data_IF_145792166546
#
_entry.id   IF_145792166546
#
_cell.length_a   1.000
_cell.length_b   1.000
_cell.length_c   1.000
_cell.angle_alpha   90.00
_cell.angle_beta   90.00
_cell.angle_gamma   90.00
#
_symmetry.space_group_name_H-M   'P 1'
#
loop_
_entity.id
_entity.type
_entity.pdbx_description
1 polymer ?
#
# COMPACT_ATOMS: atom_id res chain seq x y z
N UNK A 1 23.18 43.19 -49.48
CA UNK A 1 21.89 42.65 -50.02
C UNK A 1 21.52 41.34 -50.29
N UNK A 2 22.00 40.00 -49.14
CA UNK A 2 21.91 38.86 -49.48
C UNK A 2 21.13 37.87 -48.66
N UNK A 3 20.08 38.62 -47.88
CA UNK A 3 18.78 38.13 -46.43
C UNK A 3 17.67 38.07 -47.31
N UNK A 4 17.34 38.04 -48.46
CA UNK A 4 16.14 38.34 -48.74
C UNK A 4 15.22 36.80 -49.82
N UNK A 5 16.79 36.74 -50.50
CA UNK A 5 16.34 34.83 -51.27
C UNK A 5 16.16 33.52 -50.42
N UNK A 6 16.89 33.78 -49.34
CA UNK A 6 16.80 32.26 -48.00
C UNK A 6 15.72 32.33 -47.68
N UNK A 7 15.12 33.48 -47.36
CA UNK A 7 13.38 33.81 -46.82
C UNK A 7 12.19 32.77 -47.49
N UNK A 8 12.46 32.87 -49.40
CA UNK A 8 11.52 32.36 -50.06
C UNK A 8 12.04 30.64 -50.16
N UNK A 9 13.00 30.16 -50.12
CA UNK A 9 13.57 28.57 -50.30
C UNK A 9 13.04 28.47 -48.88
N UNK A 10 13.19 29.01 -47.50
CA UNK A 10 12.94 28.45 -46.17
C UNK A 10 10.75 28.40 -46.16
N UNK A 11 10.35 29.34 -46.76
CA UNK A 11 9.12 29.32 -47.04
C UNK A 11 8.33 28.22 -48.15
N UNK A 12 8.99 27.80 -48.98
CA UNK A 12 8.76 27.28 -49.88
C UNK A 12 8.94 25.68 -49.34
N UNK A 13 10.13 25.22 -48.99
CA UNK A 13 10.04 23.85 -47.87
C UNK A 13 9.31 23.74 -46.83
N UNK A 14 9.07 24.86 -46.17
CA UNK A 14 8.11 24.65 -45.08
C UNK A 14 6.41 24.54 -45.93
N UNK A 15 5.72 25.34 -46.63
CA UNK A 15 4.57 24.74 -47.53
C UNK A 15 4.75 23.23 -48.13
N UNK A 16 6.12 23.11 -48.97
CA UNK A 16 6.09 22.16 -49.61
C UNK A 16 6.01 20.68 -48.36
N UNK A 17 6.75 20.57 -47.28
CA UNK A 17 6.43 19.95 -46.36
C UNK A 17 5.11 19.95 -45.21
N UNK A 18 4.41 21.01 -45.47
CA UNK A 18 3.02 21.04 -44.95
C UNK A 18 2.02 20.64 -46.14
N UNK A 19 1.99 21.01 -47.26
CA UNK A 19 1.44 19.84 -48.46
C UNK A 19 1.87 18.26 -48.76
N UNK A 20 3.10 17.90 -48.28
CA UNK A 20 3.56 16.59 -48.24
C UNK A 20 2.39 15.64 -46.88
N UNK A 21 2.84 16.15 -45.85
CA UNK A 21 2.36 16.28 -44.84
C UNK A 21 0.60 15.89 -44.78
N UNK A 22 0.11 16.97 -44.83
CA UNK A 22 -1.69 17.21 -45.57
C UNK A 22 -1.94 15.97 -46.40
N UNK A 23 -0.89 15.78 -47.77
CA UNK A 23 -1.48 14.33 -48.58
C UNK A 23 -1.40 12.95 -47.86
N UNK A 24 -0.43 13.17 -47.18
CA UNK A 24 -0.02 11.91 -46.29
C UNK A 24 -1.08 11.52 -45.40
N UNK A 25 -1.70 12.50 -44.69
CA UNK A 25 -2.67 12.69 -43.07
C UNK A 25 -3.95 12.12 -44.25
N UNK A 26 -4.14 12.92 -45.51
CA UNK A 26 -5.75 12.54 -45.93
C UNK A 26 -5.37 11.23 -46.74
N UNK A 27 -4.37 10.83 -47.43
CA UNK A 27 -4.39 9.75 -48.34
C UNK A 27 -3.93 8.37 -47.33
N UNK A 28 -3.68 8.59 -46.34
CA UNK A 28 -2.94 7.53 -45.05
C UNK A 28 -3.72 5.87 -45.04
N UNK A 29 -5.22 6.34 -44.93
CA UNK A 29 -5.96 5.00 -45.68
C UNK A 29 -5.61 4.42 -46.52
N UNK A 30 -5.71 4.94 -47.74
CA UNK A 30 -5.43 4.52 -49.19
C UNK A 30 -3.97 4.09 -49.09
N UNK A 31 -3.28 4.65 -48.97
CA UNK A 31 -1.90 4.30 -48.69
C UNK A 31 -1.84 2.73 -47.49
N UNK A 32 -2.70 2.69 -46.69
CA UNK A 32 -2.48 1.70 -45.85
C UNK A 32 -3.07 0.19 -46.37
N UNK A 33 -4.61 0.74 -47.34
CA UNK A 33 -5.23 -0.87 -48.31
C UNK A 33 -4.11 -1.21 -49.41
N UNK A 34 -3.83 -0.15 -50.07
CA UNK A 34 -2.84 -0.72 -50.81
C UNK A 34 -1.62 -1.08 -50.94
N UNK A 35 -0.73 -1.15 -49.24
CA UNK A 35 0.51 -1.59 -49.14
C UNK A 35 -0.03 -2.97 -48.15
N UNK A 36 -0.93 -3.50 -47.85
CA UNK A 36 -1.61 -3.94 -46.98
C UNK A 36 -0.85 -4.08 -45.79
N UNK A 37 -0.63 -3.05 -45.34
CA UNK A 37 0.50 -2.98 -44.29
C UNK A 37 -0.27 -3.26 -42.67
N UNK A 38 -0.88 -4.29 -42.72
CA UNK A 38 -1.71 -4.59 -41.82
C UNK A 38 -0.62 -4.89 -40.20
N UNK A 39 0.31 -5.13 -40.40
CA UNK A 39 1.32 -5.68 -38.91
C UNK A 39 1.16 -3.84 -38.20
N UNK A 40 1.39 -2.98 -39.10
CA UNK A 40 1.38 -1.60 -38.78
C UNK A 40 0.28 -1.03 -37.28
N UNK A 41 -0.54 -1.75 -37.75
CA UNK A 41 -2.23 -1.07 -36.96
C UNK A 41 -2.32 -2.74 -35.72
N UNK A 42 -2.10 -3.76 -36.59
CA UNK A 42 -2.06 -4.87 -35.18
C UNK A 42 -0.74 -5.00 -35.10
N UNK A 43 0.25 -5.14 -34.08
CA UNK A 43 1.24 -6.13 -33.82
C UNK A 43 1.15 -7.73 -34.06
N UNK A 44 2.19 -8.45 -34.86
CA UNK A 44 1.97 -9.51 -35.21
C UNK A 44 1.93 -10.43 -33.87
N UNK A 45 0.57 -10.95 -34.08
CA UNK A 45 0.25 -11.99 -32.74
C UNK A 45 2.04 -12.84 -32.20
N UNK A 46 2.39 -13.35 -33.18
CA UNK A 46 3.30 -14.89 -33.34
C UNK A 46 4.67 -14.01 -33.15
N UNK A 47 4.81 -12.20 -32.83
CA UNK A 47 5.75 -11.38 -31.89
C UNK A 47 5.94 -10.82 -30.91
N UNK A 48 4.41 -11.53 -30.29
CA UNK A 48 3.99 -10.94 -28.89
C UNK A 48 4.75 -11.58 -28.02
N UNK A 49 5.60 -10.83 -26.80
CA UNK A 49 6.22 -11.54 -26.09
C UNK A 49 5.15 -11.89 -24.53
N UNK A 50 4.86 -13.01 -24.69
CA UNK A 50 4.04 -13.99 -23.36
C UNK A 50 4.72 -13.26 -22.25
N UNK A 51 4.57 -11.76 -21.78
CA UNK A 51 5.25 -11.73 -20.49
C UNK A 51 3.43 -12.04 -19.91
N UNK A 52 2.27 -11.83 -20.19
CA UNK A 52 1.88 -12.38 -18.83
C UNK A 52 2.38 -14.06 -18.41
N UNK A 53 2.97 -14.62 -19.23
CA UNK A 53 2.52 -15.93 -18.70
C UNK A 53 4.31 -16.17 -18.62
N UNK A 54 4.72 -15.56 -18.66
CA UNK A 54 6.32 -15.11 -17.82
C UNK A 54 5.90 -14.57 -16.33
N UNK A 55 5.27 -13.68 -16.12
CA UNK A 55 5.48 -13.29 -14.63
C UNK A 55 4.28 -14.38 -13.76
N UNK A 56 2.95 -14.70 -14.62
CA UNK A 56 2.09 -15.27 -13.60
C UNK A 56 2.76 -17.02 -13.01
N UNK A 57 3.83 -17.75 -14.23
CA UNK A 57 4.55 -18.28 -13.87
C UNK A 57 5.85 -18.07 -12.81
N UNK A 58 6.62 -17.30 -12.97
CA UNK A 58 7.63 -16.52 -11.94
C UNK A 58 6.61 -15.85 -10.63
N UNK A 59 5.51 -15.78 -10.87
CA UNK A 59 4.64 -15.51 -9.69
C UNK A 59 4.26 -16.89 -8.62
N UNK A 60 3.62 -17.77 -9.74
CA UNK A 60 3.40 -18.97 -8.83
C UNK A 60 4.48 -19.82 -8.47
N UNK A 61 5.91 -19.67 -9.19
CA UNK A 61 7.27 -20.13 -9.12
C UNK A 61 7.47 -19.95 -7.31
N UNK A 62 7.60 -18.34 -7.27
CA UNK A 62 8.03 -17.65 -6.11
C UNK A 62 7.07 -17.83 -4.82
N UNK A 63 5.46 -18.23 -4.81
CA UNK A 63 4.81 -18.33 -3.92
C UNK A 63 4.01 -20.01 -3.49
N UNK A 64 4.42 -20.88 -4.45
CA UNK A 64 4.13 -22.23 -4.02
C UNK A 64 5.53 -22.84 -4.76
N UNK A 65 6.88 -22.84 -5.24
CA UNK A 65 7.27 -23.57 -5.28
C UNK A 65 8.84 -23.04 -4.88
N UNK A 66 8.84 -21.94 -4.94
CA UNK A 66 10.41 -21.11 -4.20
C UNK A 66 10.36 -21.46 -2.46
N UNK A 67 11.69 -22.16 -2.09
CA UNK A 67 11.95 -22.85 -0.99
C UNK A 67 13.52 -22.45 -0.88
N UNK A 68 13.85 -21.89 0.30
CA UNK A 68 15.31 -21.51 0.96
C UNK A 68 16.10 -22.58 1.67
N UNK A 69 15.35 -23.62 0.98
CA UNK A 69 16.21 -24.77 1.89
C UNK A 69 15.23 -24.95 3.39
N UNK A 70 14.97 -24.38 3.71
CA UNK A 70 14.64 -24.41 5.41
C UNK A 70 12.87 -24.17 5.33
N UNK A 71 12.31 -23.32 4.65
CA UNK A 71 11.38 -22.84 4.79
C UNK A 71 10.55 -22.36 3.47
N UNK A 72 9.46 -21.94 3.22
CA UNK A 72 9.02 -21.60 1.75
C UNK A 72 9.20 -20.11 1.82
N UNK A 73 8.73 -19.60 0.69
CA UNK A 73 8.81 -17.78 0.58
C UNK A 73 7.68 -16.79 1.02
N UNK A 74 7.06 -18.20 0.69
CA UNK A 74 5.35 -17.77 1.55
C UNK A 74 5.38 -17.76 3.35
N UNK A 75 5.92 -18.63 3.61
CA UNK A 75 6.06 -18.97 5.25
C UNK A 75 7.08 -17.79 5.58
N UNK A 76 8.45 -17.34 4.84
CA UNK A 76 9.13 -16.09 5.21
C UNK A 76 7.96 -14.85 5.42
N UNK A 77 7.34 -14.54 4.47
CA UNK A 77 6.24 -13.32 4.23
C UNK A 77 5.48 -13.89 5.45
N UNK A 78 4.47 -14.82 5.69
CA UNK A 78 4.27 -15.02 6.54
C UNK A 78 4.94 -15.22 8.39
N UNK A 79 5.76 -15.21 8.41
CA UNK A 79 6.47 -15.24 9.35
C UNK A 79 6.88 -13.75 9.80
N UNK A 80 7.31 -13.29 9.02
CA UNK A 80 7.48 -11.41 8.68
C UNK A 80 5.92 -10.68 9.43
N UNK A 81 5.11 -11.51 8.99
CA UNK A 81 3.90 -10.69 9.57
C UNK A 81 3.81 -11.06 11.00
N UNK A 82 3.37 -11.98 10.92
CA UNK A 82 3.41 -12.66 12.55
C UNK A 82 4.17 -11.75 14.15
N UNK A 83 5.15 -11.67 13.28
CA UNK A 83 6.48 -11.11 14.12
C UNK A 83 6.04 -9.74 14.54
N UNK A 84 5.69 -8.41 12.93
CA UNK A 84 5.01 -7.47 13.23
C UNK A 84 3.53 -7.45 13.83
N UNK A 85 2.68 -8.62 13.83
CA UNK A 85 1.74 -8.47 14.25
C UNK A 85 1.72 -9.19 16.18
N UNK A 86 2.14 -9.95 16.34
CA UNK A 86 2.91 -10.33 17.51
C UNK A 86 2.63 -9.30 18.88
N UNK A 87 3.30 -8.13 18.96
CA UNK A 87 3.15 -7.18 19.99
C UNK A 87 1.73 -6.91 19.55
N UNK A 88 1.79 -6.15 18.62
CA UNK A 88 0.17 -5.36 18.18
C UNK A 88 -1.34 -6.21 18.61
N UNK A 89 -1.26 -7.76 18.46
CA UNK A 89 -2.24 -8.20 19.15
C UNK A 89 -1.91 -8.61 20.66
N UNK A 90 -0.91 -8.55 21.18
CA UNK A 90 -0.59 -9.05 22.23
C UNK A 90 -1.59 -7.48 23.26
N UNK A 91 -0.67 -6.19 22.67
CA UNK A 91 -1.16 -5.17 23.63
C UNK A 91 -2.75 -4.93 23.33
N UNK A 92 -3.65 -4.73 22.19
CA UNK A 92 -4.62 -4.56 21.80
C UNK A 92 -5.59 -6.31 22.49
N UNK A 93 -4.81 -7.42 22.61
CA UNK A 93 -5.75 -8.49 23.79
C UNK A 93 -5.51 -7.74 24.95
N UNK A 94 -4.66 -7.34 25.46
CA UNK A 94 -4.76 -6.97 27.23
C UNK A 94 -5.44 -5.39 27.39
N UNK A 95 -5.60 -4.28 26.29
CA UNK A 95 -6.03 -2.95 26.90
C UNK A 95 -7.93 -2.98 26.20
N UNK A 96 -8.18 -4.30 25.15
CA UNK A 96 -9.22 -4.29 24.45
C UNK A 96 -9.98 -5.34 24.67
N UNK A 97 -9.51 -6.16 24.03
CA UNK A 97 -10.51 -7.71 23.40
C UNK A 97 -10.18 -8.81 24.84
N UNK A 98 -9.26 -8.78 25.44
CA UNK A 98 -8.94 -9.48 26.35
C UNK A 98 -8.29 -11.05 25.66
N UNK A 99 -7.64 -12.25 26.64
CA UNK A 99 -7.21 -13.41 25.68
C UNK A 99 -7.63 -14.64 25.72
N UNK A 100 -8.38 -14.37 24.97
CA UNK A 100 -9.29 -15.61 24.25
C UNK A 100 -8.37 -16.91 23.45
N UNK A 101 -9.01 -18.39 23.94
CA UNK A 101 -8.42 -19.27 22.98
C UNK A 101 -9.36 -20.55 22.81
N UNK A 102 -9.34 -20.26 21.00
CA UNK A 102 -10.39 -21.48 20.33
C UNK A 102 -11.11 -20.50 19.40
N UNK A 103 -11.68 -20.92 18.55
CA UNK A 103 -12.55 -20.22 17.55
C UNK A 103 -13.94 -20.30 17.96
N UNK A 104 -15.04 -19.06 17.03
CA UNK A 104 -16.22 -19.14 17.03
C UNK A 104 -16.57 -19.50 18.79
N UNK A 105 -17.43 -20.07 18.85
CA UNK A 105 -18.59 -20.43 19.69
C UNK A 105 -18.10 -21.41 21.16
N UNK A 106 -16.91 -21.85 20.53
CA UNK A 106 -15.50 -22.91 21.64
C UNK A 106 -14.33 -21.97 22.20
N UNK A 107 -14.38 -20.41 21.75
CA UNK A 107 -13.78 -19.18 22.17
C UNK A 107 -13.91 -19.49 23.77
N UNK A 108 -13.34 -19.82 24.71
CA UNK A 108 -13.14 -19.67 26.05
C UNK A 108 -12.10 -18.62 26.76
N UNK A 109 -12.42 -17.71 27.42
CA UNK A 109 -12.02 -16.56 28.11
C UNK A 109 -11.01 -16.99 29.12
N UNK A 110 -9.22 -17.01 28.50
CA UNK A 110 -8.50 -17.69 29.06
C UNK A 110 -8.40 -16.20 30.40
N UNK A 111 -8.45 -14.69 29.94
CA UNK A 111 -8.09 -13.94 30.95
C UNK A 111 -9.11 -12.41 30.28
N UNK A 112 -9.61 -11.70 31.00
CA UNK A 112 -10.35 -10.45 30.56
C UNK A 112 -9.36 -9.30 29.94
N UNK A 113 -9.84 -8.53 29.34
CA UNK A 113 -8.98 -7.29 29.08
C UNK A 113 -8.28 -6.43 30.41
N UNK A 114 -7.79 -5.83 30.72
CA UNK A 114 -7.22 -4.51 31.80
C UNK A 114 -8.51 -3.48 31.94
N UNK A 115 -8.74 -3.58 33.01
CA UNK A 115 -10.26 -2.78 33.71
C UNK A 115 -9.67 -1.63 33.22
N UNK A 116 -10.40 -0.61 32.49
CA UNK A 116 -10.14 0.76 32.58
C UNK A 116 -9.24 1.46 33.49
N UNK A 117 -10.30 1.40 35.21
CA UNK A 117 -9.53 1.96 36.19
C UNK A 117 -8.32 1.40 36.01
N UNK A 118 -7.69 -0.02 36.16
CA UNK A 118 -6.34 -0.38 36.23
C UNK A 118 -5.29 0.52 35.38
N UNK A 119 -6.08 0.65 34.04
CA UNK A 119 -5.18 1.45 32.76
C UNK A 119 -5.24 2.91 33.47
N UNK A 120 -5.89 3.44 33.95
CA UNK A 120 -5.83 4.92 34.30
C UNK A 120 -4.84 4.94 35.46
N UNK A 121 -4.96 4.09 36.53
CA UNK A 121 -3.81 4.03 37.99
C UNK A 121 -2.57 3.65 37.17
N UNK A 122 -2.41 2.95 36.53
CA UNK A 122 -0.86 2.93 35.85
C UNK A 122 -0.68 4.24 34.88
N UNK A 123 -1.03 4.69 33.73
CA UNK A 123 -0.67 5.71 33.70
C UNK A 123 -0.41 7.20 34.71
N UNK A 124 -1.38 6.73 35.37
CA UNK A 124 -1.48 8.46 36.33
C UNK A 124 -0.42 7.69 37.13
N UNK A 125 0.52 6.89 37.45
CA UNK A 125 1.42 6.48 38.43
C UNK A 125 2.98 6.44 37.53
N UNK A 126 2.57 6.28 36.00
CA UNK A 126 3.65 6.32 35.39
C UNK A 126 4.26 8.26 35.42
N UNK A 127 2.75 8.86 34.93
CA UNK A 127 3.11 10.46 34.91
C UNK A 127 3.64 11.02 35.97
N UNK A 128 3.40 10.42 37.61
CA UNK A 128 3.58 10.60 38.84
C UNK A 128 5.37 10.48 38.74
N UNK A 129 5.77 9.65 37.94
CA UNK A 129 7.22 8.95 38.14
C UNK A 129 8.05 9.77 37.21
N UNK A 130 7.61 10.06 35.94
CA UNK A 130 7.91 10.92 34.67
C UNK A 130 8.01 12.39 35.34
N UNK A 131 6.87 12.66 36.06
CA UNK A 131 7.03 14.25 36.38
C UNK A 131 6.30 14.76 37.69
N UNK A 132 5.20 15.57 37.63
CA UNK A 132 4.58 16.03 38.82
C UNK A 132 3.45 15.60 38.80
N UNK A 133 2.50 16.35 40.54
CA UNK A 133 1.17 15.34 40.54
C UNK A 133 0.01 16.35 39.45
N UNK A 134 0.48 17.60 38.91
CA UNK A 134 -0.07 18.40 37.94
C UNK A 134 -0.56 17.60 36.93
N UNK A 135 0.39 16.80 36.64
CA UNK A 135 0.48 16.24 35.18
C UNK A 135 0.02 15.22 35.45
N UNK A 136 -0.16 13.85 36.52
CA UNK A 136 -1.04 12.67 37.00
C UNK A 136 -2.20 13.29 36.88
N UNK A 137 -2.30 13.81 37.55
CA UNK A 137 -3.66 15.08 37.65
C UNK A 137 -4.47 14.93 36.41
N UNK A 138 -3.93 15.68 35.50
CA UNK A 138 -4.13 15.94 33.88
C UNK A 138 -4.35 14.30 33.16
N UNK A 139 -3.19 13.47 33.50
CA UNK A 139 -3.41 12.50 32.52
C UNK A 139 -4.62 11.82 32.83
N UNK A 140 -4.58 11.43 33.75
CA UNK A 140 -5.54 10.85 34.86
C UNK A 140 -7.51 11.25 34.49
N UNK A 141 -7.42 12.49 34.29
CA UNK A 141 -8.30 13.23 34.19
C UNK A 141 -8.55 12.94 33.08
N UNK A 142 -7.78 13.25 31.80
CA UNK A 142 -8.08 13.13 30.37
C UNK A 142 -7.94 11.61 29.97
N UNK A 143 -8.09 10.77 30.49
CA UNK A 143 -8.25 9.03 30.22
C UNK A 143 -9.40 8.93 30.86
N UNK A 144 -9.81 9.31 32.19
CA UNK A 144 -11.11 9.05 32.96
C UNK A 144 -12.57 9.62 32.14
N UNK A 145 -12.13 11.05 31.61
CA UNK A 145 -13.20 11.53 30.24
C UNK A 145 -13.26 10.65 29.23
N UNK A 146 -12.25 9.67 28.47
CA UNK A 146 -12.60 9.32 27.77
C UNK A 146 -13.22 7.79 28.11
N UNK A 147 -12.65 7.22 29.80
CA UNK A 147 -13.87 6.32 30.00
C UNK A 147 -15.27 5.96 30.10
N UNK A 148 -15.46 7.52 30.58
CA UNK A 148 -16.62 8.17 30.83
C UNK A 148 -17.68 8.22 29.83
N UNK A 149 -17.11 8.51 29.00
CA UNK A 149 -18.05 9.22 27.89
C UNK A 149 -18.23 8.20 26.78
N UNK A 150 -17.51 6.68 27.09
CA UNK A 150 -17.17 5.89 26.13
C UNK A 150 -16.46 5.59 24.93
N UNK A 151 -15.42 6.42 24.85
CA UNK A 151 -14.27 6.75 23.61
C UNK A 151 -13.27 5.24 24.29
N UNK A 152 -12.71 5.04 25.15
CA UNK A 152 -12.13 3.91 25.95
C UNK A 152 -11.38 3.05 24.82
N UNK A 153 -12.08 2.28 24.09
CA UNK A 153 -11.69 0.98 23.02
C UNK A 153 -11.07 2.10 21.82
N UNK A 154 -11.67 3.13 21.11
CA UNK A 154 -10.94 3.12 20.01
C UNK A 154 -9.96 4.42 20.37
N UNK A 155 -9.85 4.76 21.81
CA UNK A 155 -8.27 5.27 22.38
C UNK A 155 -7.46 4.39 22.23
N UNK A 156 -7.71 2.57 23.12
CA UNK A 156 -6.53 1.91 23.42
C UNK A 156 -6.48 1.46 21.91
N UNK A 157 -7.28 1.32 20.96
CA UNK A 157 -6.79 1.52 19.66
C UNK A 157 -5.47 2.01 18.88
N UNK A 158 -6.03 3.03 19.35
CA UNK A 158 -4.88 4.09 18.87
C UNK A 158 -3.26 4.08 19.54
N UNK A 159 -3.95 4.21 21.30
CA UNK A 159 -2.85 3.99 21.81
C UNK A 159 -1.80 2.77 21.62
N UNK A 160 -2.35 1.86 21.34
CA UNK A 160 -1.90 0.49 21.12
C UNK A 160 -0.73 0.48 19.85
N UNK A 161 -1.34 1.24 18.47
CA UNK A 161 -0.67 1.26 17.83
C UNK A 161 0.45 2.39 17.58
N UNK A 162 0.69 3.19 18.73
CA UNK A 162 1.24 3.99 18.89
C UNK A 162 2.71 3.48 19.45
N UNK A 163 2.39 2.68 20.44
CA UNK A 163 3.24 1.82 21.73
C UNK A 163 3.87 0.53 20.86
N UNK A 164 4.28 0.86 19.26
CA UNK A 164 4.52 -0.57 18.54
C UNK A 164 4.94 0.37 17.58
N UNK A 165 4.75 1.15 17.12
CA UNK A 165 5.37 2.45 16.17
C UNK A 165 6.73 2.82 16.51
N UNK A 166 7.05 3.02 17.56
CA UNK A 166 7.93 3.64 18.68
C UNK A 166 8.79 2.29 19.04
#
# INVERSE_FOLDING_TARGET
MTGARSRGYARAYWLGLFAVTWALSTYSFALYKALDARWIIRFPQGWQVPLDRWISDAMAWLVEDASLGLFTFRDLTRFVSAVIEAPYSLVRAALIDGFWQGQGQQAVEIAPALSWVAVIVVLVALALWAGDAVLALLVGGCFLYLAVFGQWESAMVTLASILIAV
#
